data_IF_933742007985
#
_entry.id   IF_933742007985
#
_cell.length_a   1.000
_cell.length_b   1.000
_cell.length_c   1.000
_cell.angle_alpha   90.00
_cell.angle_beta   90.00
_cell.angle_gamma   90.00
#
_symmetry.space_group_name_H-M   'P 1'
#
loop_
_entity.id
_entity.type
_entity.pdbx_description
1 polymer ?
#
# COMPACT_ATOMS: atom_id res chain seq x y z
N UNK A 1 -43.40 54.15 0.26
CA UNK A 1 -41.80 53.84 0.02
C UNK A 1 -41.45 52.50 0.32
N UNK A 2 -42.78 51.43 0.84
CA UNK A 2 -42.24 50.53 1.42
C UNK A 2 -42.51 48.89 0.43
N UNK A 3 -42.67 49.52 -1.12
CA UNK A 3 -42.68 48.56 -1.97
C UNK A 3 -41.62 47.99 -3.08
N UNK A 4 -40.63 49.07 -2.61
CA UNK A 4 -38.97 48.83 -3.27
C UNK A 4 -38.17 48.18 -1.94
N UNK A 5 -38.35 48.44 -0.82
CA UNK A 5 -37.80 47.27 -0.33
C UNK A 5 -37.53 46.09 -0.36
N UNK A 6 -38.91 45.53 -0.25
CA UNK A 6 -39.59 43.83 -0.34
C UNK A 6 -39.03 43.12 -1.65
N UNK A 7 -39.11 44.28 -3.02
CA UNK A 7 -38.07 43.62 -4.50
C UNK A 7 -36.96 42.95 -4.56
N UNK A 8 -35.94 44.20 -3.54
CA UNK A 8 -35.04 44.18 -3.29
C UNK A 8 -34.22 42.71 -2.62
N UNK A 9 -34.97 42.56 -1.41
CA UNK A 9 -34.60 41.27 -1.18
C UNK A 9 -34.91 40.17 -1.44
N UNK A 10 -36.08 40.12 -2.23
CA UNK A 10 -36.37 38.99 -3.20
C UNK A 10 -35.30 38.55 -4.26
N UNK A 11 -34.50 39.79 -4.68
CA UNK A 11 -33.63 39.38 -6.27
C UNK A 11 -32.15 38.97 -5.15
N UNK A 12 -31.91 39.50 -3.93
CA UNK A 12 -30.90 39.17 -2.97
C UNK A 12 -31.06 37.73 -3.11
N UNK A 13 -31.99 37.17 -2.17
CA UNK A 13 -32.75 35.58 -2.14
C UNK A 13 -32.11 34.83 -2.91
N UNK A 14 -32.86 35.26 -4.41
CA UNK A 14 -32.58 34.74 -5.36
C UNK A 14 -31.44 34.22 -6.04
N UNK A 15 -30.29 35.65 -5.86
CA UNK A 15 -29.18 35.35 -6.32
C UNK A 15 -28.45 34.45 -5.67
N UNK A 16 -28.64 34.84 -3.89
CA UNK A 16 -27.84 33.94 -3.06
C UNK A 16 -28.00 32.12 -3.16
N UNK A 17 -29.45 31.93 -3.36
CA UNK A 17 -29.82 30.65 -3.74
C UNK A 17 -29.53 30.22 -4.34
N UNK A 18 -28.96 31.06 -5.80
CA UNK A 18 -28.72 30.72 -7.31
C UNK A 18 -27.15 30.47 -7.08
N UNK A 19 -26.20 31.28 -6.20
CA UNK A 19 -25.44 31.11 -6.04
C UNK A 19 -24.72 29.83 -5.42
N UNK A 20 -25.26 29.61 -4.42
CA UNK A 20 -25.08 28.35 -3.49
C UNK A 20 -25.61 26.96 -4.49
N UNK A 21 -26.95 26.72 -5.37
CA UNK A 21 -27.08 25.69 -6.26
C UNK A 21 -25.94 25.76 -7.07
N UNK A 22 -25.15 26.87 -7.49
CA UNK A 22 -23.65 26.40 -8.55
C UNK A 22 -22.73 26.20 -7.88
N UNK A 23 -22.59 26.70 -6.77
CA UNK A 23 -21.76 25.80 -5.87
C UNK A 23 -21.60 24.83 -5.24
N UNK A 24 -22.78 24.50 -4.85
CA UNK A 24 -23.20 23.22 -4.38
C UNK A 24 -23.44 21.74 -6.06
N UNK A 25 -23.23 22.17 -6.69
CA UNK A 25 -23.36 21.25 -7.96
C UNK A 25 -22.74 19.94 -7.47
N UNK A 26 -23.57 18.90 -7.04
CA UNK A 26 -23.23 17.40 -6.90
C UNK A 26 -22.45 17.23 -8.22
N UNK A 27 -21.05 16.42 -8.10
CA UNK A 27 -20.16 16.37 -9.73
C UNK A 27 -20.77 15.49 -10.20
N UNK A 28 -21.11 15.76 -11.76
CA UNK A 28 -22.15 15.06 -12.74
C UNK A 28 -21.69 13.81 -12.43
N UNK A 29 -21.97 12.68 -12.95
CA UNK A 29 -21.62 11.17 -13.08
C UNK A 29 -20.99 11.06 -13.86
N UNK A 30 -20.68 11.95 -14.67
CA UNK A 30 -19.46 11.68 -15.81
C UNK A 30 -18.44 12.83 -15.56
N UNK A 31 -18.27 13.90 -14.57
CA UNK A 31 -17.56 14.31 -13.98
C UNK A 31 -16.39 13.44 -12.85
N UNK A 32 -17.66 12.41 -12.40
CA UNK A 32 -16.99 11.54 -11.22
C UNK A 32 -16.15 10.31 -12.00
N UNK A 33 -17.23 9.88 -12.96
CA UNK A 33 -16.33 8.86 -14.05
C UNK A 33 -14.79 9.29 -14.93
N UNK A 34 -15.33 10.69 -15.13
CA UNK A 34 -14.15 11.51 -15.83
C UNK A 34 -12.59 11.14 -14.93
N UNK A 35 -12.88 11.67 -12.79
CA UNK A 35 -12.28 11.53 -11.86
C UNK A 35 -11.97 10.20 -11.58
N UNK A 36 -12.27 8.92 -11.56
CA UNK A 36 -12.40 8.14 -11.02
C UNK A 36 -11.48 7.59 -12.44
N UNK A 37 -11.75 8.03 -13.47
CA UNK A 37 -10.86 7.55 -14.82
C UNK A 37 -8.99 7.69 -14.86
N UNK A 38 -9.30 9.16 -14.33
CA UNK A 38 -7.81 9.88 -13.99
C UNK A 38 -7.07 9.18 -12.79
N UNK A 39 -7.87 9.00 -11.73
CA UNK A 39 -7.57 8.21 -10.63
C UNK A 39 -6.95 6.94 -10.92
N UNK A 40 -7.48 6.12 -12.12
CA UNK A 40 -7.39 4.57 -12.33
C UNK A 40 -5.77 4.67 -13.54
N UNK A 41 -5.69 6.01 -13.93
CA UNK A 41 -4.61 6.34 -14.96
C UNK A 41 -3.48 7.24 -13.79
N UNK A 42 -3.24 7.23 -12.69
CA UNK A 42 -2.63 7.44 -11.62
C UNK A 42 -1.27 6.04 -11.44
N UNK A 43 -0.64 6.11 -11.33
CA UNK A 43 0.42 5.00 -11.48
C UNK A 43 1.08 5.19 -10.20
N UNK A 44 1.42 5.96 -9.24
CA UNK A 44 1.84 5.98 -8.02
C UNK A 44 0.65 6.40 -7.13
N UNK A 45 0.78 5.96 -6.02
CA UNK A 45 0.33 7.05 -4.40
C UNK A 45 0.42 8.13 -3.92
N UNK A 46 -0.74 9.02 -3.79
CA UNK A 46 -0.45 10.09 -3.50
C UNK A 46 -0.23 10.38 -2.04
N UNK A 47 -0.06 9.32 -0.96
CA UNK A 47 0.22 10.20 0.18
C UNK A 47 1.69 9.24 0.31
N UNK A 48 1.92 8.22 0.06
CA UNK A 48 3.67 7.70 0.36
C UNK A 48 4.12 8.23 -0.75
N UNK A 49 3.99 8.67 -1.91
CA UNK A 49 4.65 8.82 -3.05
C UNK A 49 5.54 7.03 -4.05
N UNK A 50 4.75 6.51 -3.49
CA UNK A 50 5.19 4.71 -3.92
C UNK A 50 4.48 4.33 -5.39
N UNK A 51 4.76 3.89 -5.98
CA UNK A 51 3.89 3.17 -7.01
C UNK A 51 2.88 2.79 -6.27
N UNK A 52 1.77 2.39 -6.89
CA UNK A 52 0.73 1.36 -6.57
C UNK A 52 0.05 0.71 -6.85
N UNK A 53 -0.96 -0.33 -6.42
CA UNK A 53 -1.45 -1.43 -6.84
C UNK A 53 -1.46 -1.53 -8.70
N UNK A 54 -1.55 -0.88 -9.14
CA UNK A 54 -1.89 -0.46 -10.90
C UNK A 54 -0.19 -0.99 -11.42
N UNK A 55 0.40 -0.17 -10.93
CA UNK A 55 1.61 -0.29 -11.60
C UNK A 55 2.58 -1.72 -10.75
N UNK A 56 2.10 -2.25 -9.39
CA UNK A 56 2.49 -3.70 -9.16
C UNK A 56 2.15 -4.69 -9.94
N UNK A 57 0.73 -4.34 -10.26
CA UNK A 57 0.00 -5.80 -11.45
C UNK A 57 1.02 -5.50 -12.66
N UNK A 58 1.27 -4.45 -13.68
CA UNK A 58 1.93 -4.57 -14.32
C UNK A 58 3.05 -4.55 -14.42
N UNK A 59 3.77 -4.20 -13.65
CA UNK A 59 5.05 -5.19 -13.26
C UNK A 59 5.62 -6.47 -13.40
N UNK A 60 4.75 -7.07 -12.27
CA UNK A 60 4.71 -8.53 -11.48
C UNK A 60 4.57 -9.20 -13.20
N UNK A 61 3.10 -8.45 -14.39
CA UNK A 61 3.03 -9.39 -15.31
C UNK A 61 4.54 -9.18 -16.46
N UNK A 62 5.33 -8.58 -16.19
CA UNK A 62 6.55 -7.82 -16.87
C UNK A 62 7.22 -8.68 -16.19
N UNK A 63 7.69 -9.03 -14.87
CA UNK A 63 8.21 -9.74 -14.45
C UNK A 63 8.08 -12.03 -15.15
N UNK A 64 6.88 -11.91 -14.99
CA UNK A 64 6.51 -13.27 -15.49
C UNK A 64 7.04 -13.59 -16.86
N UNK A 65 6.55 -12.66 -18.08
CA UNK A 65 7.28 -12.12 -18.96
C UNK A 65 8.70 -12.35 -19.59
N UNK A 66 9.60 -11.56 -18.69
CA UNK A 66 10.96 -11.90 -18.58
C UNK A 66 11.14 -13.31 -17.89
N UNK A 67 11.01 -13.67 -17.16
CA UNK A 67 11.25 -14.89 -16.50
C UNK A 67 10.96 -16.17 -17.14
N UNK A 68 9.96 -16.06 -18.61
CA UNK A 68 9.87 -17.24 -19.62
C UNK A 68 10.77 -17.03 -20.49
N UNK A 69 10.94 -15.61 -20.85
CA UNK A 69 12.23 -15.44 -22.06
C UNK A 69 13.70 -15.63 -21.51
N UNK A 70 13.78 -15.63 -20.24
CA UNK A 70 15.22 -15.59 -19.98
C UNK A 70 15.12 -16.10 -18.72
N UNK A 71 14.48 -16.82 -18.12
CA UNK A 71 14.77 -17.71 -16.45
C UNK A 71 15.39 -17.29 -15.64
N UNK A 72 14.73 -15.91 -15.60
CA UNK A 72 15.34 -14.91 -14.27
C UNK A 72 14.31 -15.24 -13.34
N UNK A 73 15.35 -15.52 -12.28
CA UNK A 73 13.90 -15.98 -10.73
C UNK A 73 13.84 -14.82 -10.22
N UNK A 74 12.76 -14.61 -9.68
CA UNK A 74 12.44 -13.21 -8.46
C UNK A 74 11.25 -13.59 -7.70
N UNK A 75 11.28 -12.84 -6.58
CA UNK A 75 10.40 -12.96 -5.02
C UNK A 75 9.65 -11.57 -5.01
N UNK A 76 8.38 -12.02 -4.34
CA UNK A 76 7.62 -11.04 -3.68
C UNK A 76 7.44 -11.04 -2.63
N UNK A 77 7.62 -9.98 -2.04
CA UNK A 77 7.24 -9.90 -0.31
C UNK A 77 5.70 -9.29 -0.05
N UNK A 78 4.60 -9.76 0.44
CA UNK A 78 3.68 -9.29 0.81
C UNK A 78 4.06 -8.69 2.53
N UNK A 79 3.89 -7.00 2.86
CA UNK A 79 4.34 -6.56 4.04
C UNK A 79 2.82 -5.90 4.55
N UNK A 80 2.20 -6.36 5.70
CA UNK A 80 1.17 -5.55 6.69
C UNK A 80 1.40 -5.35 7.68
N UNK A 81 1.48 -3.80 8.15
CA UNK A 81 1.85 -3.30 9.88
C UNK A 81 0.72 -3.47 10.52
N UNK A 82 1.33 -4.23 11.52
CA UNK A 82 0.54 -4.91 12.73
C UNK A 82 -0.23 -3.91 12.99
N UNK A 83 -1.68 -4.05 13.71
CA UNK A 83 -2.27 -2.86 14.33
C UNK A 83 -2.63 -1.30 14.28
N UNK A 84 -2.28 -1.18 12.75
CA UNK A 84 -2.33 0.06 12.13
C UNK A 84 -3.45 0.76 12.67
N UNK A 85 -4.68 -0.26 12.61
CA UNK A 85 -6.13 0.26 12.87
C UNK A 85 -5.84 0.79 14.13
N UNK A 86 -5.11 0.51 15.33
CA UNK A 86 -4.91 0.58 16.73
C UNK A 86 -4.53 2.27 16.64
N UNK A 87 -3.77 2.13 15.87
CA UNK A 87 -2.55 3.88 15.37
C UNK A 87 -4.16 4.77 15.29
N UNK A 88 -4.80 4.74 13.98
CA UNK A 88 -5.92 5.21 13.55
C UNK A 88 -6.85 5.41 14.45
N UNK A 89 -7.20 4.83 15.29
CA UNK A 89 -8.29 4.72 16.49
C UNK A 89 -7.60 5.56 17.66
N UNK A 90 -6.48 5.54 18.05
CA UNK A 90 -5.85 6.44 19.37
C UNK A 90 -5.49 7.44 18.85
N UNK A 91 -4.67 8.41 17.75
CA UNK A 91 -4.25 8.82 17.54
C UNK A 91 -4.80 9.68 16.01
N UNK A 92 -5.57 9.10 15.64
CA UNK A 92 -6.55 10.13 14.32
C UNK A 92 -5.52 9.48 13.05
N UNK A 93 -6.62 9.27 12.04
CA UNK A 93 -6.25 9.24 10.77
C UNK A 93 -4.62 10.29 9.86
N UNK A 94 -4.38 11.64 10.58
CA UNK A 94 -3.17 12.12 10.05
C UNK A 94 -2.03 11.76 10.87
N UNK A 95 -2.18 10.84 12.21
CA UNK A 95 -0.74 9.57 12.84
C UNK A 95 -0.69 8.61 11.95
N UNK A 96 -1.51 8.19 11.57
CA UNK A 96 -1.61 7.18 10.62
C UNK A 96 -1.07 7.23 9.41
N UNK A 97 -1.06 8.25 8.71
CA UNK A 97 -0.55 9.08 7.39
C UNK A 97 0.73 9.32 7.28
N UNK A 98 0.89 9.81 8.27
CA UNK A 98 2.29 9.85 9.00
C UNK A 98 3.29 8.55 8.92
N UNK A 99 3.00 7.55 9.42
CA UNK A 99 2.94 6.39 10.07
C UNK A 99 3.54 5.37 8.36
N UNK A 100 2.53 5.81 7.67
CA UNK A 100 2.59 5.13 6.61
C UNK A 100 3.27 5.76 5.64
N UNK A 101 3.97 7.17 5.47
CA UNK A 101 4.94 7.65 4.61
C UNK A 101 6.59 7.62 5.40
N UNK A 102 6.05 7.23 6.62
CA UNK A 102 7.86 6.79 6.96
C UNK A 102 8.05 5.41 7.16
N UNK A 103 7.10 4.68 7.02
CA UNK A 103 7.51 2.55 6.64
C UNK A 103 7.89 3.21 5.27
N UNK A 104 6.91 3.83 4.22
CA UNK A 104 7.27 3.81 2.88
C UNK A 104 8.67 4.68 2.37
N UNK A 105 9.52 5.51 3.26
CA UNK A 105 10.92 6.14 3.32
C UNK A 105 11.92 5.01 3.92
N UNK A 106 11.32 4.30 4.95
CA UNK A 106 12.42 3.10 5.12
C UNK A 106 12.47 1.92 4.79
N UNK A 107 11.41 1.41 4.04
CA UNK A 107 11.31 0.19 2.87
C UNK A 107 12.13 0.90 1.70
N UNK A 108 12.23 1.92 1.35
CA UNK A 108 13.02 2.71 0.09
C UNK A 108 13.92 2.69 0.55
N UNK A 109 14.92 3.33 1.93
CA UNK A 109 16.39 3.22 2.15
C UNK A 109 16.77 1.77 2.64
N UNK A 110 15.67 0.81 2.73
CA UNK A 110 16.57 -0.63 3.29
C UNK A 110 16.41 -1.48 2.01
N UNK A 111 16.05 -1.38 1.06
CA UNK A 111 15.74 -2.21 -0.42
C UNK A 111 17.16 -1.86 -1.25
N UNK A 112 17.32 -2.72 -2.03
CA UNK A 112 18.25 -2.44 -2.85
C UNK A 112 17.39 -1.49 -4.39
N UNK A 113 18.49 -0.81 -4.86
CA UNK A 113 18.33 0.07 -6.01
C UNK A 113 16.91 -0.77 -7.04
N UNK A 114 17.17 -2.38 -7.19
CA UNK A 114 16.56 -3.18 -8.11
C UNK A 114 15.66 -3.35 -7.68
N UNK A 115 15.59 -3.66 -6.37
CA UNK A 115 13.88 -3.98 -5.31
C UNK A 115 12.75 -2.76 -5.54
N UNK A 116 12.15 -3.22 -5.87
CA UNK A 116 10.52 -2.39 -6.36
C UNK A 116 9.27 -2.15 -5.56
N UNK A 117 9.26 -1.18 -4.61
CA UNK A 117 8.55 -1.26 -3.75
C UNK A 117 7.22 -0.19 -4.34
N UNK A 118 5.94 -0.82 -3.77
CA UNK A 118 4.89 -0.82 -3.82
C UNK A 118 3.83 -0.43 -2.71
N UNK A 119 3.00 0.92 -2.69
CA UNK A 119 1.67 0.69 -1.82
C UNK A 119 0.76 -0.27 -2.30
N UNK A 120 0.09 -1.46 -1.58
CA UNK A 120 -0.70 -2.20 -2.59
C UNK A 120 -2.03 -2.07 -2.05
N UNK A 121 -2.19 -1.61 -0.63
CA UNK A 121 -3.45 -1.25 -0.19
C UNK A 121 -3.56 -0.60 0.85
N UNK A 122 -4.11 -0.19 1.86
CA UNK A 122 -4.65 0.77 3.15
C UNK A 122 -3.18 0.72 4.22
N UNK A 123 -2.90 -0.09 4.59
CA UNK A 123 -1.73 -0.35 5.52
C UNK A 123 -0.74 -1.82 4.43
N UNK A 124 -1.22 -2.08 3.38
CA UNK A 124 -0.43 -3.44 2.91
C UNK A 124 0.87 -2.43 1.79
N UNK A 125 1.82 -2.85 1.80
CA UNK A 125 3.00 -3.11 1.32
C UNK A 125 3.30 -4.08 0.37
N UNK A 126 3.80 -4.12 -0.84
CA UNK A 126 4.48 -5.55 -1.69
C UNK A 126 5.68 -4.78 -2.55
N UNK A 127 6.66 -5.58 -2.50
CA UNK A 127 8.08 -5.88 -2.65
C UNK A 127 8.46 -6.83 -3.77
N UNK A 128 8.59 -6.16 -5.09
CA UNK A 128 9.14 -7.24 -6.16
C UNK A 128 10.45 -7.50 -5.91
N UNK A 129 11.16 -8.59 -5.74
CA UNK A 129 12.78 -8.80 -5.65
C UNK A 129 13.37 -9.23 -7.17
N UNK A 130 13.22 -8.56 -8.17
CA UNK A 130 14.22 -9.32 -9.89
C UNK A 130 15.80 -9.93 -9.16
N UNK A 131 16.06 -11.07 -10.00
CA UNK A 131 17.18 -11.92 -9.73
C UNK A 131 17.07 -12.75 -7.88
N UNK A 132 16.24 -12.57 -7.12
CA UNK A 132 16.74 -12.50 -6.14
C UNK A 132 15.62 -14.23 -5.74
N UNK A 133 16.50 -15.12 -5.26
CA UNK A 133 15.75 -16.60 -4.34
C UNK A 133 15.08 -16.27 -3.63
N UNK A 134 14.19 -17.35 -3.13
CA UNK A 134 13.46 -16.97 -1.54
C UNK A 134 14.39 -16.94 -0.25
N UNK A 135 15.59 -17.35 -0.13
CA UNK A 135 16.53 -17.14 0.88
C UNK A 135 17.03 -15.69 0.76
N UNK A 136 17.20 -15.02 -0.39
CA UNK A 136 17.81 -13.31 -0.12
C UNK A 136 16.31 -12.90 -0.26
N UNK A 137 15.56 -13.22 -0.69
CA UNK A 137 14.34 -12.51 -0.24
C UNK A 137 14.00 -12.24 0.82
N UNK A 138 13.73 -13.23 1.64
CA UNK A 138 13.70 -13.80 2.51
C UNK A 138 14.12 -12.57 4.15
N UNK A 139 15.93 -12.89 3.50
CA UNK A 139 16.91 -11.93 4.26
C UNK A 139 16.38 -10.08 4.11
N UNK A 140 16.24 -10.33 3.08
CA UNK A 140 15.63 -8.46 2.81
C UNK A 140 14.10 -8.44 3.55
N UNK A 141 13.56 -9.14 3.38
CA UNK A 141 12.57 -8.73 4.65
C UNK A 141 12.47 -8.75 5.86
N UNK A 142 13.69 -9.83 6.69
CA UNK A 142 14.22 -9.60 7.80
C UNK A 142 14.94 -8.95 8.26
N UNK A 143 15.31 -7.96 6.96
CA UNK A 143 16.03 -6.71 7.45
C UNK A 143 14.90 -5.41 7.54
N UNK A 144 14.07 -5.69 6.77
CA UNK A 144 13.40 -4.89 6.32
C UNK A 144 12.17 -5.06 8.08
N UNK A 145 12.22 -5.91 8.77
CA UNK A 145 11.08 -5.90 10.03
C UNK A 145 11.89 -4.96 11.24
N UNK A 146 13.47 -5.66 11.22
CA UNK A 146 14.49 -5.56 12.03
C UNK A 146 14.79 -3.57 12.26
N UNK A 147 15.01 -3.37 10.96
CA UNK A 147 14.95 -1.89 11.24
C UNK A 147 13.40 -1.31 11.05
N UNK A 148 12.79 -1.35 11.11
CA UNK A 148 11.21 -0.94 11.52
C UNK A 148 10.93 -0.92 13.19
N UNK A 149 11.33 -1.76 13.49
CA UNK A 149 11.36 -2.36 15.12
C UNK A 149 12.81 -1.69 15.96
N UNK A 150 13.59 -1.20 14.96
CA UNK A 150 14.86 -0.39 15.81
C UNK A 150 14.48 1.34 15.12
N UNK A 151 13.51 1.35 14.40
CA UNK A 151 13.17 2.88 14.39
C UNK A 151 12.20 3.02 15.29
N UNK A 152 12.41 3.96 16.73
CA UNK A 152 11.25 4.78 17.01
C UNK A 152 10.43 5.26 15.96
N UNK A 153 9.35 4.81 15.68
CA UNK A 153 8.73 5.47 14.19
C UNK A 153 7.91 7.10 15.11
N UNK A 154 7.92 7.92 14.32
CA UNK A 154 8.41 9.20 15.01
C UNK A 154 6.67 9.61 15.39
N UNK A 155 5.77 8.65 15.91
CA UNK A 155 4.83 8.83 17.37
C UNK A 155 5.53 9.33 18.58
N UNK A 156 6.52 10.80 18.44
CA UNK A 156 7.15 11.07 19.66
C UNK A 156 6.10 11.44 21.00
N UNK A 157 5.19 10.99 20.64
CA UNK A 157 4.06 11.42 21.81
C UNK A 157 3.43 9.91 22.67
N UNK A 158 3.21 8.67 21.67
CA UNK A 158 2.55 7.47 22.49
C UNK A 158 3.47 6.21 22.42
N UNK A 159 4.63 6.07 22.63
CA UNK A 159 5.08 4.96 23.37
C UNK A 159 4.73 3.48 22.36
N UNK A 160 3.75 3.88 21.36
CA UNK A 160 4.04 3.31 20.43
C UNK A 160 4.80 1.96 19.47
N UNK A 161 4.93 0.95 19.58
CA UNK A 161 6.03 0.03 19.19
C UNK A 161 5.48 -0.56 18.09
N UNK A 162 5.38 -0.02 17.26
CA UNK A 162 4.92 -0.66 15.45
C UNK A 162 5.25 -1.72 14.93
N UNK A 163 5.43 -2.87 14.49
CA UNK A 163 5.61 -3.86 13.72
C UNK A 163 5.09 -4.39 12.34
N UNK A 164 5.87 -5.10 12.10
CA UNK A 164 5.59 -5.65 10.20
C UNK A 164 5.40 -7.03 10.75
N UNK A 165 4.49 -7.95 9.66
CA UNK A 165 4.08 -9.03 9.34
C UNK A 165 4.81 -9.14 7.40
N UNK A 166 5.38 -10.02 7.10
CA UNK A 166 5.78 -10.26 5.60
C UNK A 166 5.68 -11.87 5.42
N UNK A 167 5.07 -12.04 4.43
CA UNK A 167 4.88 -13.13 3.65
C UNK A 167 5.77 -13.00 2.56
N UNK A 168 6.58 -14.05 2.20
CA UNK A 168 7.67 -14.42 0.94
C UNK A 168 7.31 -15.35 0.45
N UNK A 169 7.36 -14.97 -1.22
CA UNK A 169 7.15 -16.17 -2.34
C UNK A 169 8.42 -16.21 -3.06
N UNK A 170 9.22 -17.10 -3.48
CA UNK A 170 9.93 -17.43 -4.85
C UNK A 170 8.96 -17.62 -6.01
N UNK A 171 9.31 -17.24 -7.11
CA UNK A 171 8.12 -17.47 -8.17
C UNK A 171 8.69 -19.05 -8.80
N UNK A 172 7.57 -19.70 -8.93
CA UNK A 172 7.86 -21.24 -9.71
C UNK A 172 7.87 -21.55 -10.76
N UNK A 173 8.08 -22.77 -11.08
CA UNK A 173 8.25 -23.07 -12.79
C UNK A 173 7.12 -22.68 -13.63
N UNK A 174 5.93 -22.92 -13.07
CA UNK A 174 4.99 -23.07 -14.09
C UNK A 174 3.59 -21.99 -13.84
N UNK A 175 3.66 -21.60 -13.24
CA UNK A 175 2.82 -20.89 -12.40
C UNK A 175 2.12 -19.41 -13.00
N UNK A 176 0.99 -18.90 -12.47
CA UNK A 176 1.10 -17.40 -13.30
C UNK A 176 0.89 -16.49 -11.49
N UNK A 177 0.38 -14.74 -12.49
CA UNK A 177 0.83 -13.85 -11.01
C UNK A 177 0.29 -13.99 -10.04
N UNK A 178 -1.15 -14.60 -10.12
CA UNK A 178 -2.08 -15.06 -8.86
C UNK A 178 -1.93 -16.15 -8.10
N UNK A 179 -1.09 -16.92 -8.51
CA UNK A 179 -0.38 -18.39 -7.83
C UNK A 179 0.28 -17.92 -6.97
N UNK A 180 1.58 -16.93 -7.15
CA UNK A 180 2.91 -16.20 -6.72
C UNK A 180 2.08 -15.39 -5.40
N UNK A 181 1.05 -14.48 -5.72
CA UNK A 181 0.37 -13.63 -5.02
C UNK A 181 -0.19 -14.01 -3.75
N UNK A 182 -1.00 -15.36 -4.02
CA UNK A 182 -1.51 -16.81 -3.20
C UNK A 182 -0.52 -17.08 -2.23
N UNK A 183 0.33 -17.42 -2.76
CA UNK A 183 1.21 -18.13 -1.95
C UNK A 183 2.19 -17.10 -0.77
N UNK A 184 2.79 -15.95 -1.68
CA UNK A 184 2.83 -15.16 -0.91
C UNK A 184 2.01 -14.37 0.34
N UNK A 185 0.61 -14.22 0.22
CA UNK A 185 -0.35 -14.13 1.08
C UNK A 185 -0.52 -14.76 2.19
N UNK A 186 -0.72 -16.09 1.77
CA UNK A 186 -0.57 -17.65 2.68
C UNK A 186 0.59 -17.31 3.92
N UNK A 187 2.18 -16.91 3.61
CA UNK A 187 2.72 -16.94 4.34
C UNK A 187 2.66 -15.35 5.16
N UNK A 188 2.26 -14.37 5.02
CA UNK A 188 1.64 -13.04 5.40
C UNK A 188 0.32 -13.47 6.10
N UNK A 189 -0.59 -14.38 6.07
CA UNK A 189 -1.33 -15.14 6.82
C UNK A 189 -0.91 -15.42 8.13
N UNK A 190 0.61 -16.77 7.83
CA UNK A 190 0.97 -17.24 8.77
C UNK A 190 1.62 -16.62 9.85
N UNK A 191 2.36 -15.67 8.82
CA UNK A 191 3.02 -14.57 9.82
C UNK A 191 1.96 -13.75 11.03
N UNK A 192 1.05 -13.25 10.63
CA UNK A 192 0.04 -12.50 11.27
C UNK A 192 -0.34 -13.93 12.26
N UNK A 193 -0.96 -14.68 12.19
CA UNK A 193 -1.71 -15.86 12.90
C UNK A 193 -0.42 -16.93 13.87
N UNK A 194 0.70 -16.36 13.30
CA UNK A 194 1.69 -17.08 14.79
C UNK A 194 2.60 -15.98 15.34
N UNK A 195 1.61 -14.56 15.73
CA UNK A 195 1.58 -13.47 16.87
C UNK A 195 2.28 -12.42 16.32
N UNK A 196 2.29 -12.59 15.03
CA UNK A 196 3.03 -11.10 14.15
C UNK A 196 4.41 -10.88 14.59
N UNK A 197 4.76 -9.43 13.73
CA UNK A 197 5.92 -8.83 13.86
C UNK A 197 6.99 -10.22 13.55
N UNK A 198 6.85 -10.45 12.28
CA UNK A 198 7.89 -11.93 11.70
C UNK A 198 7.54 -12.35 10.34
N UNK A 199 8.23 -12.59 9.63
CA UNK A 199 8.57 -13.48 8.35
C UNK A 199 8.16 -14.72 7.52
N UNK A 200 7.71 -14.92 7.41
CA UNK A 200 6.88 -16.56 6.55
C UNK A 200 7.54 -16.72 5.65
N UNK A 201 7.87 -17.65 5.16
CA UNK A 201 8.10 -18.28 3.52
C UNK A 201 7.28 -18.85 2.93
N UNK A 202 6.68 -19.05 1.51
CA UNK A 202 6.10 -20.61 1.44
C UNK A 202 7.41 -20.77 0.50
N UNK A 203 7.60 -22.12 0.50
CA UNK A 203 8.25 -22.85 0.28
C UNK A 203 7.78 -23.31 -1.12
N UNK A 204 6.76 -23.42 -1.43
CA UNK A 204 6.17 -24.25 -2.68
C UNK A 204 5.57 -25.24 -2.18
N UNK A 205 5.55 -25.43 -0.56
CA UNK A 205 4.41 -26.78 -0.23
C UNK A 205 3.81 -25.83 1.20
N UNK A 206 4.80 -25.93 2.11
CA UNK A 206 4.49 -25.24 3.40
C UNK A 206 4.87 -23.50 3.32
N UNK A 207 3.89 -22.96 4.74
CA UNK A 207 4.28 -21.87 5.18
C UNK A 207 5.25 -22.01 6.21
N UNK A 208 6.93 -21.78 6.23
CA UNK A 208 7.78 -22.00 7.09
C UNK A 208 8.42 -21.02 7.60
N UNK A 209 9.41 -20.95 9.01
CA UNK A 209 10.04 -20.02 9.20
C UNK A 209 11.18 -19.44 8.57
N UNK A 210 12.02 -18.25 8.65
CA UNK A 210 12.98 -17.60 7.78
C UNK A 210 14.08 -18.77 8.50
N UNK A 211 14.42 -19.17 9.38
CA UNK A 211 15.21 -20.21 10.00
C UNK A 211 15.67 -20.92 9.56
N UNK A 212 14.40 -21.55 8.79
CA UNK A 212 14.25 -23.13 8.31
C UNK A 212 14.99 -23.10 6.52
N UNK A 213 15.41 -22.27 6.14
CA UNK A 213 15.89 -22.39 4.71
C UNK A 213 17.69 -21.89 4.81
#
# INVERSE_FOLDING_TARGET
>A
MTTWLISGLSMAAGFALAWLVFNFRPRTARQKHEADALLAEARTDTLTSLKNRRSFNEELNRQFAQRQRQGIVFSLLLIDLDQFKQVNDTHGHPAGDAVLQAVALLLTKTLREMDLVYRFGGDEFAVICPGSRLREAAIAAERIRQALCATPVLLQHAGLTLSLSVGVAEVDGSEIADGLLQRADQALYAAKHAGKNRVRLHDGQLCVPVNTI
#
